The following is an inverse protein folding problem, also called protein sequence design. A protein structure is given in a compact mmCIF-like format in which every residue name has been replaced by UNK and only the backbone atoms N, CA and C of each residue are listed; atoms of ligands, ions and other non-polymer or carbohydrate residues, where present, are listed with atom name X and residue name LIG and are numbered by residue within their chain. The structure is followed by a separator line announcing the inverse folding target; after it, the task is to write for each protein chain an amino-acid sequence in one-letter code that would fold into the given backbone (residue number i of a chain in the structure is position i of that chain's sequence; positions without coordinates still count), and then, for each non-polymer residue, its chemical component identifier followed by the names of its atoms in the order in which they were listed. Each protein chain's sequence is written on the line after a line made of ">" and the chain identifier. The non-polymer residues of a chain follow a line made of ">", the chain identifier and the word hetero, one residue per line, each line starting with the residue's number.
data_IF_987533815461
#
_entry.id   IF_987533815461
#
_cell.length_a   1.000
_cell.length_b   1.000
_cell.length_c   1.000
_cell.angle_alpha   90.00
_cell.angle_beta   90.00
_cell.angle_gamma   90.00
#
_symmetry.space_group_name_H-M   'P 1'
#
loop_
_entity.id
_entity.type
_entity.pdbx_description
1 polymer ?
#
# COMPACT_ATOMS: atom_id res chain seq x y z
N UNK A 1 -6.88 -23.04 24.17
CA UNK A 1 -5.61 -22.70 25.79
C UNK A 1 -6.95 -22.07 26.41
N UNK A 2 -6.92 -22.84 28.12
CA UNK A 2 -7.03 -22.19 28.97
C UNK A 2 -6.34 -22.04 29.60
N UNK A 3 -7.05 -20.87 30.14
CA UNK A 3 -5.76 -19.73 31.16
C UNK A 3 -6.63 -19.72 32.93
N UNK A 4 -6.34 -19.10 34.00
CA UNK A 4 -6.74 -18.42 34.90
C UNK A 4 -6.89 -17.13 35.01
N UNK A 5 -7.62 -16.34 35.79
CA UNK A 5 -7.57 -14.88 36.06
C UNK A 5 -6.00 -14.49 37.13
N UNK A 6 -4.80 -15.92 37.34
CA UNK A 6 -3.91 -15.22 37.43
C UNK A 6 -2.62 -15.07 36.56
N UNK A 7 -3.63 -16.16 35.62
CA UNK A 7 -2.36 -15.76 34.13
C UNK A 7 -2.84 -14.57 33.26
N UNK A 8 -4.21 -13.72 33.17
CA UNK A 8 -4.32 -12.62 32.43
C UNK A 8 -3.59 -12.01 32.91
N UNK A 9 -3.17 -11.06 34.26
CA UNK A 9 -2.57 -10.59 35.02
C UNK A 9 -0.89 -10.22 34.47
N UNK A 10 -0.77 -11.39 33.64
CA UNK A 10 0.64 -11.40 33.41
C UNK A 10 0.88 -10.88 32.11
N UNK A 11 0.11 -10.90 31.45
CA UNK A 11 -0.13 -10.73 29.96
C UNK A 11 0.25 -9.07 29.84
N UNK A 12 1.13 -8.70 28.32
CA UNK A 12 1.42 -7.68 28.06
C UNK A 12 0.56 -7.18 27.46
N UNK A 13 0.00 -5.76 27.62
CA UNK A 13 -0.73 -5.24 26.63
C UNK A 13 -0.93 -4.73 25.38
N UNK A 14 -1.09 -5.19 24.21
CA UNK A 14 -0.65 -4.86 22.82
C UNK A 14 -1.56 -3.09 22.77
N UNK A 15 -3.12 -3.44 22.05
CA UNK A 15 -3.75 -2.64 21.69
C UNK A 15 -5.34 -3.41 21.92
N UNK A 16 -6.18 -2.13 21.79
CA UNK A 16 -8.01 -2.71 21.64
C UNK A 16 -8.33 -2.14 20.41
N UNK A 17 -9.40 -2.88 20.64
CA UNK A 17 -10.17 -2.72 18.91
C UNK A 17 -11.92 -2.78 19.51
N UNK A 18 -12.24 -2.82 18.35
CA UNK A 18 -14.05 -2.85 18.57
C UNK A 18 -14.59 -3.87 19.32
N UNK A 19 -13.76 -5.04 18.85
CA UNK A 19 -14.42 -6.54 20.01
C UNK A 19 -14.16 -6.53 20.81
N UNK A 20 -12.28 -6.52 21.05
CA UNK A 20 -12.11 -7.29 22.10
C UNK A 20 -10.55 -6.21 22.09
N UNK A 21 -9.40 -6.65 23.11
CA UNK A 21 -8.57 -6.32 23.38
C UNK A 21 -7.25 -7.52 23.21
N UNK A 22 -6.28 -6.79 22.84
CA UNK A 22 -5.07 -8.01 22.64
C UNK A 22 -4.19 -7.77 23.21
N UNK A 23 -3.60 -8.72 23.95
CA UNK A 23 -2.34 -9.04 25.16
C UNK A 23 -1.08 -9.86 24.53
N UNK A 24 -0.13 -10.21 24.95
CA UNK A 24 0.50 -11.05 24.55
C UNK A 24 1.68 -11.59 25.75
N UNK A 25 1.82 -13.47 25.86
CA UNK A 25 2.58 -13.90 26.35
C UNK A 25 3.83 -13.74 26.48
N UNK A 26 4.65 -13.02 25.53
CA UNK A 26 5.70 -13.70 24.27
C UNK A 26 5.90 -14.41 23.16
N UNK A 27 4.91 -15.44 23.95
CA UNK A 27 5.15 -16.80 22.00
C UNK A 27 3.41 -16.31 22.15
N UNK A 28 2.59 -16.05 22.41
CA UNK A 28 0.82 -16.05 21.64
C UNK A 28 0.74 -14.95 22.13
N UNK A 29 -0.18 -14.45 21.50
CA UNK A 29 -1.63 -13.31 21.62
C UNK A 29 -2.73 -14.00 21.41
N UNK A 30 -3.45 -12.99 22.97
CA UNK A 30 -4.73 -13.65 23.27
C UNK A 30 -5.33 -12.29 22.82
N UNK A 31 -6.46 -12.17 21.93
CA UNK A 31 -7.73 -11.65 22.03
C UNK A 31 -8.66 -11.68 22.41
N UNK A 32 -9.13 -10.90 23.98
CA UNK A 32 -10.04 -11.25 24.97
C UNK A 32 -10.91 -10.39 24.52
N UNK A 33 -12.48 -10.78 24.17
CA UNK A 33 -13.59 -9.98 23.51
C UNK A 33 -13.84 -9.32 25.02
N UNK A 34 -14.49 -8.19 24.38
CA UNK A 34 -15.37 -7.22 25.14
C UNK A 34 -16.14 -8.04 25.65
N UNK A 35 -17.63 -7.42 26.71
CA UNK A 35 -18.57 -8.00 26.75
C UNK A 35 -20.00 -7.61 25.80
N UNK A 36 -19.62 -6.66 25.59
CA UNK A 36 -20.84 -5.08 25.15
C UNK A 36 -19.96 -4.50 24.40
N UNK A 37 -20.28 -4.13 22.85
CA UNK A 37 -19.96 -3.32 21.48
C UNK A 37 -20.48 -2.21 21.13
N UNK A 38 -20.49 -1.26 21.12
CA UNK A 38 -20.96 -0.02 20.58
C UNK A 38 -21.25 -0.23 18.79
N UNK A 39 -22.26 -0.09 18.40
CA UNK A 39 -23.15 -0.35 16.94
C UNK A 39 -23.92 0.75 17.15
N UNK A 40 -23.65 1.50 15.61
CA UNK A 40 -24.33 2.45 14.99
C UNK A 40 -25.95 2.09 14.40
N UNK A 41 -26.69 2.53 14.98
CA UNK A 41 -28.34 2.48 14.38
C UNK A 41 -28.74 3.66 13.53
N UNK A 42 -29.59 4.30 13.28
CA UNK A 42 -30.34 5.29 12.33
C UNK A 42 -30.09 6.45 13.10
N UNK A 43 -30.51 6.67 14.71
CA UNK A 43 -30.44 7.71 15.64
C UNK A 43 -29.65 7.37 17.09
N UNK A 44 -28.39 6.73 16.41
CA UNK A 44 -27.08 7.14 17.50
C UNK A 44 -26.52 5.90 17.61
N UNK A 45 -25.83 5.43 18.79
CA UNK A 45 -25.10 4.52 19.29
C UNK A 45 -25.71 3.74 20.08
N UNK A 46 -25.97 2.86 20.15
CA UNK A 46 -26.28 1.56 21.33
C UNK A 46 -24.82 0.60 22.07
N UNK A 47 -25.07 0.01 23.11
CA UNK A 47 -24.22 -0.96 23.45
C UNK A 47 -25.06 -2.04 23.45
N UNK A 48 -24.44 -2.97 22.44
CA UNK A 48 -24.95 -4.16 22.42
C UNK A 48 -24.00 -5.48 22.96
N UNK A 49 -24.73 -7.17 23.24
CA UNK A 49 -23.94 -7.83 23.67
C UNK A 49 -22.81 -8.08 22.42
N UNK A 50 -21.66 -8.42 22.89
CA UNK A 50 -20.47 -8.13 21.47
C UNK A 50 -21.00 -9.88 20.90
N UNK A 51 -21.13 -9.90 19.50
CA UNK A 51 -21.42 -11.09 18.40
C UNK A 51 -20.18 -12.53 19.08
N UNK A 52 -18.97 -11.78 19.13
CA UNK A 52 -17.83 -12.94 19.34
C UNK A 52 -17.95 -13.68 20.18
N UNK A 53 -18.48 -13.31 21.59
CA UNK A 53 -18.61 -13.92 22.94
C UNK A 53 -19.05 -15.11 22.32
N UNK A 54 -19.89 -15.61 21.36
CA UNK A 54 -20.46 -16.97 21.13
C UNK A 54 -19.61 -17.84 20.11
N UNK A 55 -18.79 -18.59 20.23
CA UNK A 55 -17.94 -19.36 19.83
C UNK A 55 -18.35 -20.05 18.58
N UNK A 56 -18.37 -20.10 17.52
CA UNK A 56 -18.50 -20.39 16.21
C UNK A 56 -18.03 -22.09 15.45
N UNK A 57 -18.78 -23.10 15.42
CA UNK A 57 -17.74 -24.29 15.59
C UNK A 57 -17.57 -24.44 14.63
N UNK A 58 -18.04 -24.11 13.94
CA UNK A 58 -18.46 -24.31 12.10
C UNK A 58 -16.73 -23.47 11.74
N UNK A 59 -16.83 -22.55 11.88
CA UNK A 59 -15.80 -21.48 11.53
C UNK A 59 -14.42 -21.83 11.75
N UNK A 60 -14.58 -22.43 13.29
CA UNK A 60 -12.81 -22.75 13.89
C UNK A 60 -12.39 -24.26 13.44
N UNK A 61 -13.57 -25.04 13.19
CA UNK A 61 -13.32 -26.49 12.25
C UNK A 61 -13.02 -26.34 10.69
N UNK A 62 -13.43 -24.67 10.55
CA UNK A 62 -13.21 -24.59 8.65
C UNK A 62 -11.35 -23.46 8.75
N UNK A 63 -11.26 -22.89 9.91
CA UNK A 63 -10.09 -22.62 10.37
C UNK A 63 -9.05 -23.44 10.51
N UNK A 64 -9.21 -24.56 11.21
CA UNK A 64 -8.03 -25.53 11.46
C UNK A 64 -7.94 -26.53 10.26
N UNK A 65 -9.42 -26.59 9.34
CA UNK A 65 -9.23 -27.54 7.89
C UNK A 65 -7.99 -26.64 7.18
N UNK A 66 -8.42 -25.48 6.74
CA UNK A 66 -7.40 -24.51 6.05
C UNK A 66 -5.90 -24.56 6.53
N UNK A 67 -5.66 -23.77 7.98
CA UNK A 67 -4.12 -24.08 7.83
C UNK A 67 -3.46 -25.27 7.55
N UNK A 68 -3.55 -26.19 7.66
CA UNK A 68 -2.90 -27.32 7.10
C UNK A 68 -2.40 -27.26 5.86
N UNK A 69 -3.36 -26.30 4.35
CA UNK A 69 -3.12 -26.03 3.32
C UNK A 69 -2.34 -24.95 3.10
N UNK A 70 -2.08 -23.76 4.21
CA UNK A 70 -1.24 -22.33 3.99
C UNK A 70 -0.10 -22.54 4.35
N UNK A 71 0.94 -21.97 3.53
CA UNK A 71 2.05 -21.96 3.27
C UNK A 71 2.78 -20.56 3.74
N UNK A 72 2.04 -19.43 3.40
CA UNK A 72 2.72 -17.77 3.48
C UNK A 72 1.70 -17.06 4.93
N UNK A 73 0.19 -17.96 5.16
CA UNK A 73 -0.70 -17.78 6.07
C UNK A 73 -1.04 -18.26 7.08
N UNK A 74 -1.06 -18.04 8.29
CA UNK A 74 -1.20 -18.42 9.46
C UNK A 74 -2.68 -18.32 10.09
N UNK A 75 -3.27 -19.31 10.17
CA UNK A 75 -4.49 -19.69 10.38
C UNK A 75 -4.59 -20.41 12.27
N UNK A 76 -3.14 -19.99 13.12
CA UNK A 76 -3.43 -21.36 14.22
C UNK A 76 -4.20 -20.46 15.41
N UNK A 77 -5.38 -20.09 15.11
CA UNK A 77 -6.40 -19.69 16.03
C UNK A 77 -7.24 -20.94 17.12
N UNK A 78 -6.72 -20.67 18.15
CA UNK A 78 -7.50 -21.51 19.23
C UNK A 78 -8.57 -20.88 20.42
N UNK A 79 -9.85 -21.48 20.57
CA UNK A 79 -10.52 -20.90 21.65
C UNK A 79 -9.59 -20.67 22.93
N UNK A 80 -9.85 -19.40 23.22
CA UNK A 80 -9.78 -19.22 24.74
C UNK A 80 -10.37 -19.38 25.53
N UNK A 81 -10.14 -19.95 26.48
CA UNK A 81 -11.08 -20.04 28.16
C UNK A 81 -10.24 -19.75 28.82
N UNK A 82 -11.26 -18.87 29.99
CA UNK A 82 -10.87 -18.33 31.26
C UNK A 82 -11.87 -18.97 32.96
N UNK A 83 -11.42 -19.87 33.07
CA UNK A 83 -12.13 -20.52 34.15
C UNK A 83 -13.11 -21.01 33.57
N UNK A 84 -13.27 -21.65 32.93
CA UNK A 84 -14.07 -22.78 31.62
C UNK A 84 -15.12 -21.59 31.05
N UNK A 85 -15.06 -20.79 31.01
CA UNK A 85 -15.80 -19.77 29.93
C UNK A 85 -14.74 -19.17 28.88
N UNK A 86 -15.69 -19.16 27.54
CA UNK A 86 -15.05 -18.93 26.72
C UNK A 86 -14.99 -17.40 26.40
N UNK A 87 -13.85 -16.37 26.43
CA UNK A 87 -13.12 -15.21 26.41
C UNK A 87 -12.71 -14.95 25.26
N UNK A 88 -12.23 -15.56 24.11
CA UNK A 88 -11.97 -14.75 23.16
C UNK A 88 -11.17 -15.96 21.91
N UNK A 89 -9.79 -15.42 22.08
CA UNK A 89 -8.85 -16.74 20.73
C UNK A 89 -7.65 -16.28 21.30
N UNK A 90 -6.77 -17.70 20.81
CA UNK A 90 -5.19 -17.22 20.95
C UNK A 90 -5.09 -17.35 19.58
N UNK A 91 -3.85 -17.06 19.40
CA UNK A 91 -2.55 -17.28 18.11
C UNK A 91 -1.59 -17.00 18.42
N UNK A 92 -0.47 -16.92 17.61
CA UNK A 92 0.80 -16.89 17.56
C UNK A 92 1.04 -15.43 17.44
N UNK A 93 1.98 -14.81 18.24
CA UNK A 93 2.36 -14.10 18.47
C UNK A 93 3.71 -13.36 17.67
N UNK A 94 3.31 -12.01 16.26
CA UNK A 94 4.32 -11.90 16.03
C UNK A 94 4.91 -10.58 16.33
N UNK A 95 6.25 -10.75 16.31
CA UNK A 95 6.97 -9.57 16.80
C UNK A 95 7.15 -9.03 15.60
N UNK A 96 6.25 -7.41 15.47
CA UNK A 96 6.92 -6.95 14.10
C UNK A 96 5.57 -5.27 14.24
N UNK A 97 5.60 -4.39 13.14
CA UNK A 97 5.21 -3.87 12.86
C UNK A 97 3.88 -3.60 12.05
N UNK A 98 2.71 -3.01 12.28
CA UNK A 98 1.64 -2.58 11.91
C UNK A 98 1.84 -1.77 9.92
N UNK A 99 1.15 -1.91 9.24
CA UNK A 99 1.76 -1.02 8.03
C UNK A 99 1.59 -0.07 8.26
N UNK A 100 0.26 0.54 8.91
CA UNK A 100 0.01 1.98 9.54
C UNK A 100 1.06 2.50 10.20
N UNK A 101 1.82 1.92 10.89
CA UNK A 101 2.78 2.82 11.57
C UNK A 101 3.97 2.94 10.35
N UNK A 102 4.15 1.49 9.71
CA UNK A 102 5.90 2.06 8.58
C UNK A 102 5.02 2.65 6.96
N UNK A 103 3.42 3.35 7.13
CA UNK A 103 3.17 4.26 6.29
C UNK A 103 4.34 5.19 5.16
N UNK A 104 5.10 5.64 6.11
CA UNK A 104 6.30 6.46 5.55
C UNK A 104 7.55 6.32 5.05
N UNK A 105 7.76 4.81 5.09
CA UNK A 105 9.06 3.98 4.54
C UNK A 105 9.23 4.14 2.89
N UNK A 106 10.90 4.18 2.30
CA UNK A 106 10.88 4.53 1.29
C UNK A 106 9.93 3.21 0.30
N UNK A 107 9.43 3.67 -0.83
CA UNK A 107 8.66 3.32 -1.77
C UNK A 107 8.95 1.84 -2.20
N UNK A 108 10.71 1.30 -2.15
CA UNK A 108 10.96 -0.15 -2.82
C UNK A 108 11.18 -0.84 -1.22
N UNK A 109 10.81 -0.42 -0.26
CA UNK A 109 10.23 -1.20 1.02
C UNK A 109 8.89 -1.63 1.07
N UNK A 110 8.26 -0.54 0.72
CA UNK A 110 6.61 -0.88 0.50
C UNK A 110 6.58 -1.73 -0.99
N UNK A 111 7.04 -1.50 -2.02
CA UNK A 111 6.73 -2.37 -3.14
C UNK A 111 6.75 -3.80 -2.76
N UNK A 112 8.16 -4.24 -2.01
CA UNK A 112 8.19 -5.73 -1.22
C UNK A 112 7.43 -6.45 -0.41
N UNK A 113 7.08 -5.09 0.53
CA UNK A 113 5.93 -5.11 1.40
C UNK A 113 4.50 -6.07 0.76
N UNK A 114 3.96 -5.05 -0.12
CA UNK A 114 2.74 -5.02 -0.58
C UNK A 114 3.24 -6.85 -1.77
N UNK A 115 4.20 -7.15 -2.00
CA UNK A 115 4.22 -8.20 -3.03
C UNK A 115 3.96 -9.41 -2.22
N UNK A 116 4.29 -9.23 -0.76
CA UNK A 116 4.30 -10.03 -0.04
C UNK A 116 2.97 -10.54 0.29
N UNK A 117 2.03 -9.10 0.63
CA UNK A 117 0.49 -9.00 1.00
C UNK A 117 -0.45 -9.35 0.08
N UNK A 118 0.36 -9.33 -1.64
CA UNK A 118 -0.87 -9.92 -2.87
C UNK A 118 -0.90 -11.36 -2.68
N UNK A 119 0.38 -11.86 -2.47
CA UNK A 119 0.86 -13.26 -2.25
C UNK A 119 0.18 -13.97 -1.38
N UNK A 120 -0.12 -13.80 0.30
CA UNK A 120 -0.72 -14.07 1.04
C UNK A 120 -2.10 -13.70 0.78
N UNK A 121 -3.14 -12.81 0.43
CA UNK A 121 -4.08 -12.42 0.40
C UNK A 121 -4.54 -13.54 -1.15
N UNK A 122 -3.59 -13.89 -2.05
CA UNK A 122 -4.21 -14.56 -2.78
C UNK A 122 -3.93 -16.10 -2.24
N UNK A 123 -3.38 -16.48 -1.80
CA UNK A 123 -3.62 -18.18 -1.08
C UNK A 123 -4.78 -18.02 -0.43
N UNK A 124 -4.84 -16.99 0.46
CA UNK A 124 -6.52 -16.95 1.45
C UNK A 124 -7.37 -17.23 0.86
N UNK A 125 -7.85 -16.60 -0.83
CA UNK A 125 -8.79 -16.87 -1.69
C UNK A 125 -8.85 -17.82 -2.68
N UNK A 126 -7.66 -18.15 -2.96
CA UNK A 126 -7.34 -19.53 -3.12
C UNK A 126 -8.26 -20.80 -2.65
N UNK A 127 -8.06 -20.58 -1.24
CA UNK A 127 -8.72 -21.50 -0.39
C UNK A 127 -9.90 -21.05 0.20
N UNK A 128 -11.11 -20.08 -0.65
CA UNK A 128 -11.88 -20.01 -0.41
C UNK A 128 -12.08 -19.46 1.39
N UNK A 129 -10.86 -18.22 1.76
CA UNK A 129 -11.19 -17.70 2.51
C UNK A 129 -10.97 -15.91 2.22
N UNK A 130 -11.88 -14.94 2.72
CA UNK A 130 -12.37 -13.99 2.35
C UNK A 130 -12.27 -12.66 3.36
N UNK A 131 -11.30 -12.65 3.61
CA UNK A 131 -11.57 -11.31 4.45
C UNK A 131 -12.01 -10.21 3.95
N UNK A 132 -12.88 -9.57 4.44
CA UNK A 132 -13.63 -8.38 4.33
C UNK A 132 -13.45 -6.93 4.89
N UNK A 133 -11.39 -7.18 5.60
CA UNK A 133 -11.51 -6.15 6.49
C UNK A 133 -10.13 -5.38 6.51
N UNK A 134 -9.60 -5.72 5.33
CA UNK A 134 -8.46 -5.44 4.56
C UNK A 134 -8.38 -3.97 5.47
N UNK A 135 -7.09 -3.58 5.93
CA UNK A 135 -6.90 -2.56 6.79
C UNK A 135 -5.22 -2.38 7.14
N UNK A 136 -4.25 -1.14 6.80
CA UNK A 136 -2.83 -1.26 7.57
C UNK A 136 -3.06 -1.74 9.01
N UNK A 137 -3.97 -1.45 9.96
CA UNK A 137 -3.81 -2.50 10.97
C UNK A 137 -3.84 -3.80 11.27
N UNK A 138 -4.64 -4.48 10.04
CA UNK A 138 -4.65 -5.63 10.42
C UNK A 138 -3.65 -6.06 9.63
N UNK A 139 -2.46 -5.75 9.10
CA UNK A 139 -1.55 -6.09 8.60
C UNK A 139 0.26 -5.61 9.33
N UNK A 140 0.48 -7.00 9.62
CA UNK A 140 1.70 -6.96 10.20
C UNK A 140 2.93 -6.85 9.53
N UNK A 141 3.73 -6.49 9.75
CA UNK A 141 5.17 -6.52 9.15
C UNK A 141 6.59 -6.94 10.28
N UNK A 142 6.82 -8.12 10.13
CA UNK A 142 7.21 -9.29 11.32
C UNK A 142 9.21 -8.13 11.37
N UNK A 143 9.51 -8.29 12.25
CA UNK A 143 11.17 -8.49 12.30
C UNK A 143 11.98 -9.33 11.21
N UNK A 144 11.02 -10.45 11.00
CA UNK A 144 11.82 -11.39 10.05
C UNK A 144 11.86 -11.19 8.59
N UNK A 145 11.34 -10.21 8.55
CA UNK A 145 11.01 -9.53 7.00
C UNK A 145 9.44 -10.17 6.03
N UNK A 146 8.89 -10.76 7.10
CA UNK A 146 7.39 -11.15 6.62
C UNK A 146 6.19 -10.86 7.22
N UNK A 147 5.48 -10.98 5.89
CA UNK A 147 4.07 -10.30 6.02
C UNK A 147 3.02 -10.90 6.84
N UNK A 148 2.28 -10.46 7.92
CA UNK A 148 0.90 -11.21 8.14
C UNK A 148 0.17 -10.91 8.44
N UNK A 149 -1.28 -11.12 7.50
CA UNK A 149 -2.47 -10.59 7.62
C UNK A 149 -3.01 -11.06 9.05
N UNK A 150 -3.24 -10.04 10.14
CA UNK A 150 -3.74 -10.99 11.38
C UNK A 150 -5.73 -10.32 11.45
N UNK A 151 -5.88 -10.84 12.37
CA UNK A 151 -7.47 -10.29 12.70
C UNK A 151 -8.61 -11.40 11.93
N UNK A 152 -8.10 -12.87 11.17
CA UNK A 152 -8.84 -13.41 10.34
C UNK A 152 -9.97 -14.58 11.34
N UNK A 153 -10.22 -13.75 12.52
CA UNK A 153 -10.83 -14.48 13.14
C UNK A 153 -11.99 -13.39 13.66
N UNK A 154 -12.57 -12.57 12.94
CA UNK A 154 -13.96 -11.72 13.44
C UNK A 154 -14.95 -12.23 12.10
N UNK A 155 -15.80 -11.85 12.07
CA UNK A 155 -17.07 -11.99 11.50
C UNK A 155 -16.78 -11.67 9.94
N UNK A 156 -15.86 -10.49 9.99
CA UNK A 156 -16.09 -10.24 8.44
C UNK A 156 -14.92 -10.72 7.60
N UNK A 157 -14.07 -11.98 8.64
CA UNK A 157 -13.67 -12.63 7.23
C UNK A 157 -14.51 -14.79 7.30
N UNK A 158 -15.01 -14.16 5.84
CA UNK A 158 -15.82 -15.49 5.63
C UNK A 158 -14.79 -16.57 4.80
N UNK A 159 -15.49 -17.54 5.81
CA UNK A 159 -14.61 -18.99 5.21
C UNK A 159 -16.06 -19.95 4.86
N UNK A 160 -15.61 -20.45 3.36
CA UNK A 160 -16.20 -21.05 2.81
C UNK A 160 -16.09 -22.39 1.96
N UNK A 161 -16.68 -23.92 1.96
CA UNK A 161 -16.26 -24.38 1.45
C UNK A 161 -15.78 -24.32 -0.14
N UNK A 162 -16.88 -23.70 -0.94
CA UNK A 162 -16.40 -23.44 -2.44
C UNK A 162 -16.22 -22.17 -2.95
N UNK A 163 -15.73 -21.89 -4.09
CA UNK A 163 -15.94 -20.18 -4.47
C UNK A 163 -17.00 -19.45 -4.25
N UNK A 164 -16.40 -18.15 -3.96
CA UNK A 164 -17.96 -17.27 -3.78
C UNK A 164 -17.65 -16.18 -4.34
N UNK A 165 -17.91 -16.02 -5.98
CA UNK A 165 -17.73 -14.35 -6.57
C UNK A 165 -17.85 -13.31 -5.80
N UNK A 166 -19.03 -13.24 -5.01
CA UNK A 166 -19.10 -11.91 -4.61
C UNK A 166 -18.28 -11.68 -3.34
N UNK A 167 -18.20 -12.46 -2.63
CA UNK A 167 -16.92 -12.24 -1.50
C UNK A 167 -15.90 -12.34 -1.96
N UNK A 168 -15.51 -12.94 -3.06
CA UNK A 168 -14.10 -12.24 -3.29
C UNK A 168 -13.84 -11.08 -4.09
N UNK A 169 -14.95 -10.64 -4.52
CA UNK A 169 -14.99 -9.01 -5.38
C UNK A 169 -14.67 -8.43 -3.73
N UNK A 170 -15.37 -7.95 -3.13
CA UNK A 170 -15.86 -7.38 -1.69
C UNK A 170 -14.70 -7.80 -0.89
N UNK A 171 -13.73 -8.71 -0.62
CA UNK A 171 -12.51 -8.84 -0.31
C UNK A 171 -11.14 -8.29 -1.38
N UNK A 172 -11.16 -8.27 -2.76
CA UNK A 172 -10.41 -7.73 -3.53
C UNK A 172 -10.78 -6.26 -3.23
N UNK A 173 -11.69 -5.83 -3.38
CA UNK A 173 -11.96 -3.84 -3.14
C UNK A 173 -11.20 -3.06 -1.60
N UNK A 174 -11.06 -4.15 -0.58
CA UNK A 174 -10.82 -3.52 0.73
C UNK A 174 -9.19 -3.75 0.38
N UNK A 175 -8.86 -5.26 -0.18
CA UNK A 175 -6.86 -5.42 -0.21
C UNK A 175 -6.91 -4.14 -1.34
N UNK A 176 -7.29 -3.69 -2.22
CA UNK A 176 -7.29 -2.69 -3.48
C UNK A 176 -6.52 -1.63 -2.12
N UNK A 177 -8.08 -1.13 -1.47
CA UNK A 177 -7.95 0.29 -1.01
C UNK A 177 -6.83 0.30 -0.13
N UNK A 178 -6.62 -1.25 0.58
CA UNK A 178 -5.48 -1.03 1.73
C UNK A 178 -4.38 -0.75 0.68
N UNK A 179 -3.90 -1.53 -0.33
CA UNK A 179 -2.50 -1.24 -0.67
C UNK A 179 -2.16 0.25 -1.59
N UNK A 180 -3.30 0.55 -1.99
CA UNK A 180 -3.63 1.75 -2.40
C UNK A 180 -3.34 2.86 -1.21
N UNK A 181 -4.08 2.60 -0.53
CA UNK A 181 -3.15 3.63 1.01
C UNK A 181 -1.82 3.33 1.08
N UNK A 182 -1.43 2.04 1.48
CA UNK A 182 -0.02 1.95 1.93
C UNK A 182 1.00 2.90 1.04
N UNK A 183 0.92 2.41 -0.47
CA UNK A 183 2.02 2.91 -1.45
C UNK A 183 1.96 4.33 -1.46
N UNK A 184 0.39 5.08 -0.84
CA UNK A 184 0.71 6.47 -1.21
C UNK A 184 0.75 7.26 -0.40
N UNK A 185 0.73 6.98 0.98
CA UNK A 185 1.11 7.03 2.09
C UNK A 185 1.97 7.86 2.26
N UNK A 186 2.28 8.93 1.96
CA UNK A 186 3.83 9.72 1.74
C UNK A 186 3.94 11.37 2.81
N UNK A 187 4.11 11.52 4.14
CA UNK A 187 3.67 12.68 4.65
C UNK A 187 4.80 13.39 4.72
N UNK A 188 4.66 14.73 3.92
CA UNK A 188 5.28 15.86 4.04
C UNK A 188 6.25 16.13 3.84
N UNK A 189 6.41 16.66 2.49
CA UNK A 189 7.67 17.51 1.87
C UNK A 189 6.78 19.00 0.93
N UNK A 190 7.00 20.04 1.61
CA UNK A 190 6.00 21.36 0.68
C UNK A 190 5.50 20.99 -0.45
N UNK A 191 7.01 20.66 -1.61
CA UNK A 191 7.08 20.45 -2.54
C UNK A 191 6.72 19.37 -3.09
N UNK A 192 6.51 18.62 -2.99
CA UNK A 192 6.29 16.91 -3.24
C UNK A 192 4.73 16.68 -3.90
N UNK A 193 4.16 17.27 -3.71
CA UNK A 193 2.54 17.41 -4.07
C UNK A 193 1.32 17.69 -5.33
N UNK A 194 2.76 17.62 -6.26
CA UNK A 194 1.80 17.72 -7.89
C UNK A 194 1.96 16.62 -8.68
N UNK A 195 3.11 15.84 -8.80
CA UNK A 195 3.92 15.07 -9.46
C UNK A 195 3.32 13.30 -9.19
N UNK A 196 3.57 13.72 -8.03
CA UNK A 196 2.65 12.33 -7.30
C UNK A 196 1.94 11.74 -7.43
N UNK A 197 0.90 13.40 -6.55
CA UNK A 197 -0.74 13.66 -6.85
C UNK A 197 -1.25 13.59 -8.19
N UNK A 198 -1.29 14.11 -9.42
CA UNK A 198 -1.62 13.33 -10.60
C UNK A 198 -1.53 12.21 -11.19
N UNK A 199 -0.56 11.54 -10.85
CA UNK A 199 0.28 10.13 -11.24
C UNK A 199 -0.53 8.89 -10.61
N UNK A 200 -0.86 9.04 -9.46
CA UNK A 200 -1.57 8.78 -8.37
C UNK A 200 -2.87 8.86 -8.64
N UNK A 201 -3.63 9.98 -8.53
CA UNK A 201 -5.01 9.38 -9.28
C UNK A 201 -5.64 8.82 -10.17
N UNK A 202 -5.10 8.93 -11.65
CA UNK A 202 -5.41 8.32 -12.51
C UNK A 202 -5.24 7.11 -12.69
N UNK A 203 -4.36 6.09 -12.16
CA UNK A 203 -3.85 5.13 -11.98
C UNK A 203 -4.75 4.36 -11.03
N UNK A 204 -5.10 4.91 -9.85
CA UNK A 204 -6.13 4.51 -8.94
C UNK A 204 -7.79 4.71 -9.43
N UNK A 205 -8.10 5.29 -10.68
CA UNK A 205 -9.18 5.46 -11.40
C UNK A 205 -9.63 4.26 -12.25
N UNK A 206 -7.92 3.81 -12.72
CA UNK A 206 -7.61 2.55 -13.28
C UNK A 206 -8.48 1.59 -13.49
N UNK A 207 -8.09 1.29 -11.84
CA UNK A 207 -8.78 0.04 -10.98
C UNK A 207 -10.04 0.42 -10.80
N UNK A 208 -10.23 0.15 -11.49
CA UNK A 208 -12.08 -0.49 -11.63
C UNK A 208 -12.83 -0.70 -10.29
N UNK A 209 -13.78 -0.94 -10.09
CA UNK A 209 -14.26 -2.06 -8.81
C UNK A 209 -14.29 -3.38 -8.91
N UNK A 210 -14.31 -3.93 -9.78
CA UNK A 210 -13.80 -5.22 -10.30
C UNK A 210 -12.17 -5.36 -10.69
N UNK A 211 -11.52 -5.89 -9.66
CA UNK A 211 -9.85 -6.11 -9.53
C UNK A 211 -9.01 -7.42 -9.36
N UNK A 212 -8.05 -7.72 -10.37
CA UNK A 212 -7.51 -8.87 -10.13
C UNK A 212 -6.28 -9.26 -9.21
N UNK A 213 -5.72 -9.40 -8.93
CA UNK A 213 -4.35 -9.36 -8.39
C UNK A 213 -3.87 -9.29 -9.40
N UNK A 214 -3.57 -9.90 -10.66
CA UNK A 214 -3.01 -9.35 -11.50
C UNK A 214 -2.68 -7.67 -11.52
N UNK A 215 -3.91 -7.36 -11.78
CA UNK A 215 -4.08 -5.67 -11.63
C UNK A 215 -3.35 -5.52 -10.37
N UNK A 216 -3.52 -5.69 -9.72
CA UNK A 216 -2.41 -4.73 -8.74
C UNK A 216 -1.34 -5.30 -8.84
N UNK A 217 -0.38 -6.41 -8.92
CA UNK A 217 1.32 -6.57 -9.40
C UNK A 217 1.10 -5.40 -10.56
N UNK A 218 0.26 -4.95 -11.46
CA UNK A 218 0.59 -4.53 -13.00
C UNK A 218 0.61 -2.70 -11.95
N UNK A 219 -0.26 -2.92 -11.44
CA UNK A 219 0.02 -1.25 -10.23
C UNK A 219 1.29 -1.00 -9.93
N UNK A 220 1.99 -2.20 -8.84
CA UNK A 220 2.60 -2.26 -8.05
C UNK A 220 4.39 -2.15 -9.43
N UNK A 221 3.64 -2.69 -10.78
CA UNK A 221 4.99 -2.78 -11.49
C UNK A 221 4.94 -1.07 -11.96
N UNK A 222 4.10 -0.70 -12.38
CA UNK A 222 4.48 0.61 -13.07
C UNK A 222 4.91 1.67 -12.04
N UNK A 223 4.97 1.44 -10.82
CA UNK A 223 6.08 2.02 -10.08
C UNK A 223 7.35 1.95 -10.09
N UNK A 224 7.65 0.97 -11.19
CA UNK A 224 9.44 0.04 -11.28
C UNK A 224 10.08 0.51 -12.43
N UNK A 225 9.45 1.68 -13.32
CA UNK A 225 10.22 2.22 -14.50
C UNK A 225 11.64 3.11 -13.65
N UNK A 226 12.65 2.15 -14.53
CA UNK A 226 13.69 3.29 -14.29
C UNK A 226 14.08 4.48 -15.68
N UNK A 227 13.04 4.94 -15.94
CA UNK A 227 13.20 6.33 -16.81
C UNK A 227 13.50 7.73 -15.99
N UNK A 228 14.68 8.19 -16.23
CA UNK A 228 15.39 9.89 -15.31
C UNK A 228 15.04 10.48 -16.58
N UNK A 229 14.16 11.70 -16.35
CA UNK A 229 14.01 12.73 -17.30
C UNK A 229 14.57 13.90 -16.72
N UNK A 230 14.96 14.71 -17.52
CA UNK A 230 15.38 15.98 -17.26
C UNK A 230 14.75 16.86 -18.34
N UNK A 231 13.81 17.96 -17.50
CA UNK A 231 12.69 18.82 -18.00
C UNK A 231 13.44 20.58 -18.76
N UNK A 232 13.79 20.55 -19.40
CA UNK A 232 14.09 21.95 -19.55
C UNK A 232 13.15 22.65 -20.66
N UNK A 233 13.26 23.84 -19.32
CA UNK A 233 12.53 25.14 -19.44
C UNK A 233 13.73 26.10 -20.51
N UNK A 234 12.93 26.94 -21.87
CA UNK A 234 14.01 27.40 -22.52
C UNK A 234 14.34 29.03 -21.77
N UNK A 235 13.24 29.49 -21.06
CA UNK A 235 13.54 30.75 -20.41
C UNK A 235 14.19 30.43 -19.33
N UNK A 236 14.64 29.52 -18.62
CA UNK A 236 15.20 29.54 -17.45
C UNK A 236 16.93 28.79 -17.82
N UNK A 237 16.81 28.28 -19.21
CA UNK A 237 17.93 27.57 -20.28
C UNK A 237 19.62 27.88 -20.19
N UNK A 238 20.79 27.76 -19.49
CA UNK A 238 21.88 28.57 -19.88
C UNK A 238 22.77 27.17 -20.37
N UNK A 239 23.49 27.90 -21.70
CA UNK A 239 23.97 26.81 -22.37
C UNK A 239 25.89 26.43 -21.68
N UNK A 240 25.69 27.01 -21.13
CA UNK A 240 26.89 26.40 -19.76
C UNK A 240 26.60 25.16 -19.02
N UNK A 241 25.45 25.21 -18.62
CA UNK A 241 24.91 23.81 -18.35
C UNK A 241 24.91 22.35 -18.84
N UNK A 242 25.45 22.54 -20.58
CA UNK A 242 25.54 21.50 -20.99
C UNK A 242 26.75 20.29 -20.97
N UNK A 243 27.61 20.50 -20.92
CA UNK A 243 28.31 19.79 -20.29
C UNK A 243 28.11 18.45 -18.79
N UNK A 244 27.18 19.79 -17.72
CA UNK A 244 26.33 18.80 -16.62
C UNK A 244 25.47 17.72 -16.90
N UNK A 245 24.82 18.52 -18.07
CA UNK A 245 23.71 17.81 -18.57
C UNK A 245 23.79 16.46 -19.91
N UNK A 246 25.17 16.43 -20.32
CA UNK A 246 25.64 15.18 -20.80
C UNK A 246 26.46 14.38 -19.82
N UNK A 247 27.05 14.97 -18.87
CA UNK A 247 27.43 13.64 -17.59
C UNK A 247 26.35 13.27 -16.89
N UNK A 248 25.21 14.09 -16.58
CA UNK A 248 23.82 13.19 -16.22
C UNK A 248 22.87 12.55 -17.13
N UNK A 249 22.67 12.60 -18.64
CA UNK A 249 22.24 11.59 -19.60
C UNK A 249 23.03 10.32 -19.77
N UNK A 250 25.07 9.97 -19.61
CA UNK A 250 25.51 9.46 -19.43
C UNK A 250 25.58 8.27 -18.16
N UNK A 251 25.22 9.12 -16.68
CA UNK A 251 25.31 8.73 -15.55
C UNK A 251 24.17 8.36 -15.37
N UNK A 252 22.85 8.42 -15.91
CA UNK A 252 21.40 8.25 -15.42
C UNK A 252 20.72 7.71 -16.27
N UNK A 253 21.46 7.46 -17.74
CA UNK A 253 20.75 7.06 -18.65
C UNK A 253 18.68 8.15 -18.78
N UNK A 254 19.40 9.45 -18.33
CA UNK A 254 18.65 10.26 -18.41
C UNK A 254 18.14 11.29 -20.23
N UNK A 255 16.76 10.79 -19.98
CA UNK A 255 16.01 11.82 -21.59
C UNK A 255 15.50 13.48 -20.80
N UNK A 256 15.08 13.62 -22.16
CA UNK A 256 15.45 15.07 -22.58
C UNK A 256 13.91 15.97 -22.90
N UNK A 257 13.00 16.21 -21.66
CA UNK A 257 12.22 16.72 -22.54
C UNK A 257 12.64 18.30 -22.16
N UNK A 258 12.17 19.18 -23.28
CA UNK A 258 11.89 20.58 -23.59
C UNK A 258 10.91 21.02 -23.33
N UNK A 259 10.22 22.47 -22.84
CA UNK A 259 9.22 23.19 -22.43
C UNK A 259 8.90 24.02 -23.64
N UNK A 260 7.68 23.93 -24.20
CA UNK A 260 7.13 24.92 -25.61
C UNK A 260 6.27 26.51 -24.44
N UNK A 261 7.04 27.22 -24.17
CA UNK A 261 6.49 28.70 -23.59
C UNK A 261 5.25 28.96 -24.52
N UNK A 262 3.71 29.52 -23.87
CA UNK A 262 2.94 30.00 -24.08
C UNK A 262 3.60 31.16 -24.75
N UNK A 263 4.50 31.90 -24.22
CA UNK A 263 5.09 32.85 -25.29
C UNK A 263 6.13 33.00 -25.89
N UNK A 264 5.98 32.20 -26.48
CA UNK A 264 7.23 31.78 -27.52
C UNK A 264 6.58 31.73 -28.89
N UNK A 265 7.57 32.27 -29.92
CA UNK A 265 7.11 31.98 -31.41
C UNK A 265 7.71 30.66 -31.69
N UNK A 266 7.36 30.04 -32.67
CA UNK A 266 7.54 28.77 -33.09
C UNK A 266 8.83 28.53 -33.48
N UNK A 267 9.29 29.71 -34.33
CA UNK A 267 11.06 30.51 -34.88
C UNK A 267 11.83 30.62 -33.51
N UNK A 268 11.57 30.57 -32.15
CA UNK A 268 12.60 30.83 -31.19
C UNK A 268 12.67 29.24 -30.51
N UNK A 269 11.69 28.43 -30.88
CA UNK A 269 11.19 27.21 -29.94
C UNK A 269 12.13 26.44 -30.44
N UNK A 270 11.93 26.64 -32.43
CA UNK A 270 13.01 25.78 -32.79
C UNK A 270 14.09 26.11 -32.93
N UNK A 271 14.47 27.31 -32.95
CA UNK A 271 16.25 27.53 -33.08
C UNK A 271 16.73 26.87 -31.94
N UNK A 272 16.25 27.05 -30.28
CA UNK A 272 16.65 26.53 -28.86
C UNK A 272 16.43 25.43 -29.79
N UNK A 273 15.89 24.19 -29.78
CA UNK A 273 15.80 22.96 -30.24
C UNK A 273 16.96 22.35 -30.86
N UNK A 274 17.49 23.23 -31.86
CA UNK A 274 18.54 23.18 -32.92
C UNK A 274 19.79 22.91 -32.02
N UNK A 275 19.57 24.44 -31.11
CA UNK A 275 20.80 24.80 -30.71
C UNK A 275 20.86 23.26 -29.91
N UNK A 276 20.32 22.85 -28.98
CA UNK A 276 20.71 21.66 -27.79
C UNK A 276 20.92 20.33 -28.64
N UNK A 277 20.54 20.28 -29.91
CA UNK A 277 20.92 19.21 -31.12
C UNK A 277 22.46 19.45 -31.53
N UNK A 278 22.79 20.13 -31.95
CA UNK A 278 24.00 20.99 -32.69
C UNK A 278 25.06 20.97 -30.84
N UNK A 279 24.68 20.71 -30.03
CA UNK A 279 25.48 20.38 -28.63
C UNK A 279 25.54 19.95 -28.63
N UNK A 280 24.76 18.55 -29.47
CA UNK A 280 24.59 16.69 -28.98
C UNK A 280 24.21 16.16 -27.93
N UNK A 281 23.14 16.81 -27.65
CA UNK A 281 21.78 16.79 -26.74
C UNK A 281 20.69 16.52 -27.87
N UNK A 282 20.37 15.02 -27.45
CA UNK A 282 18.85 14.18 -28.50
C UNK A 282 18.23 14.52 -26.94
N UNK A 283 17.00 15.57 -28.04
CA UNK A 283 15.34 15.53 -27.09
C UNK A 283 14.70 15.20 -27.51
N UNK A 284 14.20 14.13 -26.35
CA UNK A 284 13.44 13.04 -26.72
C UNK A 284 11.84 13.53 -26.71
N UNK A 285 11.33 14.79 -26.22
CA UNK A 285 10.04 15.06 -26.65
C UNK A 285 9.82 16.51 -26.21
N UNK A 286 9.25 17.33 -27.04
CA UNK A 286 8.90 18.51 -26.59
C UNK A 286 7.40 19.30 -26.34
N UNK A 287 7.24 19.90 -25.38
CA UNK A 287 5.81 19.89 -24.40
C UNK A 287 5.19 21.24 -24.32
N UNK A 288 4.12 21.54 -25.04
CA UNK A 288 3.63 22.83 -24.65
C UNK A 288 3.19 23.29 -23.39
N UNK A 289 3.90 24.38 -22.65
CA UNK A 289 3.44 24.86 -21.40
C UNK A 289 1.85 25.56 -21.05
N UNK A 290 1.52 25.81 -22.26
CA UNK A 290 -0.24 26.16 -21.89
C UNK A 290 -1.17 24.92 -21.46
N UNK A 291 -0.05 23.34 -21.25
CA UNK A 291 -1.50 22.34 -21.01
C UNK A 291 -0.85 22.52 -19.74
N UNK A 292 -1.82 22.43 -18.62
CA UNK A 292 -2.03 22.12 -17.55
C UNK A 292 -1.88 20.09 -17.53
N UNK A 293 -0.90 19.73 -18.27
CA UNK A 293 -0.71 18.59 -18.73
C UNK A 293 0.69 17.83 -18.80
N UNK A 294 1.79 18.77 -18.59
CA UNK A 294 2.56 18.28 -18.46
C UNK A 294 3.08 17.63 -17.20
N UNK A 295 2.69 17.10 -16.21
CA UNK A 295 2.34 16.54 -15.40
C UNK A 295 1.65 15.05 -15.93
N UNK A 296 0.74 15.25 -16.43
CA UNK A 296 0.05 13.86 -17.43
C UNK A 296 1.18 13.07 -18.27
N UNK A 297 1.90 13.97 -18.80
CA UNK A 297 2.65 13.43 -20.39
C UNK A 297 3.45 13.00 -19.64
N UNK A 298 4.51 13.38 -18.38
CA UNK A 298 5.66 12.78 -17.26
C UNK A 298 4.46 11.38 -16.73
N UNK A 299 3.64 11.18 -16.34
CA UNK A 299 2.91 10.65 -16.15
C UNK A 299 2.35 8.92 -16.75
N UNK A 300 2.67 9.43 -18.61
CA UNK A 300 2.48 8.14 -19.50
C UNK A 300 3.72 7.06 -19.27
N UNK A 301 4.98 7.97 -19.13
CA UNK A 301 6.08 7.59 -19.12
C UNK A 301 6.70 6.37 -18.02
N UNK A 302 6.22 6.42 -16.80
CA UNK A 302 6.51 5.72 -15.54
C UNK A 302 8.06 6.84 -15.27
N UNK A 303 8.38 7.51 -14.38
CA UNK A 303 9.43 8.15 -14.19
C UNK A 303 10.29 7.34 -12.76
N UNK A 304 11.32 7.09 -13.16
CA UNK A 304 11.73 6.92 -11.57
C UNK A 304 12.85 8.57 -10.95
N UNK A 305 13.21 9.50 -11.91
CA UNK A 305 13.70 10.26 -11.39
C UNK A 305 13.20 11.51 -12.57
N UNK A 306 13.02 12.98 -11.64
CA UNK A 306 13.18 14.04 -12.83
C UNK A 306 14.21 15.33 -12.05
N UNK A 307 14.57 15.87 -12.82
CA UNK A 307 15.40 16.92 -13.13
C UNK A 307 15.00 18.35 -13.43
N UNK A 308 15.19 18.75 -12.76
CA UNK A 308 14.42 20.35 -13.59
C UNK A 308 15.62 21.76 -13.35
N UNK A 309 16.10 22.32 -14.44
CA UNK A 309 17.15 23.08 -14.22
C UNK A 309 16.63 24.48 -13.65
N UNK A 310 17.15 24.61 -12.32
CA UNK A 310 17.18 26.06 -11.96
C UNK A 310 18.69 26.53 -11.76
N UNK A 311 18.79 27.71 -11.87
CA UNK A 311 19.59 29.03 -11.92
C UNK A 311 20.47 28.58 -11.41
N UNK A 312 21.01 27.61 -10.19
CA UNK A 312 22.04 27.75 -9.97
C UNK A 312 22.96 26.24 -9.68
N UNK A 313 21.94 25.25 -10.35
CA UNK A 313 22.31 23.93 -9.85
C UNK A 313 21.08 22.92 -10.70
N UNK A 314 21.35 21.82 -11.22
CA UNK A 314 20.65 20.42 -11.44
C UNK A 314 21.30 20.12 -9.85
N UNK A 315 19.01 20.44 -9.23
CA UNK A 315 18.99 20.04 -8.46
C UNK A 315 18.51 18.70 -8.21
N UNK A 316 19.09 17.59 -7.68
CA UNK A 316 18.31 16.19 -7.42
C UNK A 316 17.44 16.62 -6.27
N UNK A 317 15.85 16.37 -6.74
CA UNK A 317 14.86 16.77 -6.14
C UNK A 317 14.75 15.26 -4.96
#
# INVERSE_FOLDING_TARGET
>A
MNITNQDLKKLTYLSSGTFGSVYHDGKNALKIYHPEVKVRYGFGYEMVSNPCLRPHPIKFRLIKYYNKRLKYTDLNYEPLYCNQQFLGICYPYYDGTELYQLKNIPFSEKEEIVKQLLRNAKELTDHHIYPLDYKLDNVLYTKKGEVKIIDLDDPLTKYRLIKHPSLYQQSMITLKNTVVHFLNSNSNQPYFSLTQFLQHKQQIYSLGNRITYQQLYDYLNIHNSKNNFLIIRPEQFSFHMISNIKALIKRKQTKIIVIDPAEFSYEVLQNFVMSLIHAGIEIYDIWPEASNKIENYINNYNISETFIIDKQKIKRR
#
